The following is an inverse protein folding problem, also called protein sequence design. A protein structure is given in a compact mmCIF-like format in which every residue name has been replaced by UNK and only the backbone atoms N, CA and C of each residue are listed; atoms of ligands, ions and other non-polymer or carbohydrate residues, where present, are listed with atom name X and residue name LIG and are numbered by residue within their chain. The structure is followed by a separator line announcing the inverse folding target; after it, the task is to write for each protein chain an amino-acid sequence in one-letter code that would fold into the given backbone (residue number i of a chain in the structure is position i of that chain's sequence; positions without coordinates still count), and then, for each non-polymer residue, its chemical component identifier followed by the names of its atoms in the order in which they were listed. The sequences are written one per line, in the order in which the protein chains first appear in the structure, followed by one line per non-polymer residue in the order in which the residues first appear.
data_IF_951499571926
#
_entry.id   IF_951499571926
#
_cell.length_a   1.000
_cell.length_b   1.000
_cell.length_c   1.000
_cell.angle_alpha   90.00
_cell.angle_beta   90.00
_cell.angle_gamma   90.00
#
_symmetry.space_group_name_H-M   'P 1'
#
loop_
_entity.id
_entity.type
_entity.pdbx_description
1 polymer ?
#
# COMPACT_ATOMS: atom_id res chain seq x y z
N UNK A 1 -0.11 -18.32 -3.05
CA UNK A 1 0.41 -18.39 -1.46
C UNK A 1 -0.83 -17.86 -0.76
N UNK A 2 -1.53 -16.80 -1.00
CA UNK A 2 -2.58 -16.19 -0.28
C UNK A 2 -3.45 -16.47 -0.26
N UNK A 3 -4.04 -17.01 -1.03
CA UNK A 3 -5.56 -18.29 -1.12
C UNK A 3 -5.04 -19.33 -0.23
N UNK A 4 -3.87 -19.96 0.03
CA UNK A 4 -3.55 -21.24 0.49
C UNK A 4 -3.62 -21.03 2.10
N UNK A 5 -3.29 -19.56 2.47
CA UNK A 5 -2.76 -19.32 3.63
C UNK A 5 -4.05 -18.62 4.50
N UNK A 6 -5.17 -18.00 3.81
CA UNK A 6 -6.04 -17.32 4.11
C UNK A 6 -6.72 -18.22 5.12
N UNK A 7 -7.24 -16.78 6.35
CA UNK A 7 -7.54 -18.15 7.58
C UNK A 7 -6.95 -18.37 8.57
N UNK A 8 -5.76 -18.87 8.04
CA UNK A 8 -4.54 -19.91 9.15
C UNK A 8 -3.98 -18.83 10.10
N UNK A 9 -4.48 -17.55 10.45
CA UNK A 9 -3.33 -16.46 11.11
C UNK A 9 -1.82 -16.37 10.28
N UNK A 10 -1.29 -17.50 9.71
CA UNK A 10 -0.01 -16.71 8.87
C UNK A 10 -0.12 -15.81 8.56
N UNK A 11 0.78 -15.26 8.35
CA UNK A 11 1.47 -13.68 7.38
C UNK A 11 2.14 -13.85 6.94
N UNK A 12 2.29 -13.30 5.53
CA UNK A 12 2.99 -13.20 4.47
C UNK A 12 3.33 -11.78 4.54
N UNK A 13 4.98 -12.02 3.97
CA UNK A 13 5.90 -10.83 3.52
C UNK A 13 6.79 -11.04 2.42
N UNK A 14 6.77 -9.66 1.97
CA UNK A 14 7.35 -9.49 0.43
C UNK A 14 7.66 -8.36 0.17
N UNK A 15 8.95 -7.92 -0.83
CA UNK A 15 9.25 -6.60 -1.13
C UNK A 15 10.67 -6.55 -0.28
N UNK A 16 11.40 -7.27 0.19
CA UNK A 16 12.79 -6.90 0.39
C UNK A 16 13.39 -7.25 -0.45
N UNK A 17 14.33 -6.04 -0.99
CA UNK A 17 15.42 -6.37 -1.72
C UNK A 17 17.03 -6.95 -1.17
N UNK A 18 18.10 -7.45 -1.66
CA UNK A 18 19.16 -8.46 -1.36
C UNK A 18 20.49 -7.18 -1.71
N UNK A 19 20.23 -6.11 -2.61
CA UNK A 19 20.79 -5.59 -3.19
C UNK A 19 21.62 -4.43 -2.14
N UNK A 20 22.18 -4.17 -1.87
CA UNK A 20 22.81 -3.10 -0.53
C UNK A 20 22.54 -1.58 -1.52
N UNK A 21 22.53 -0.64 -1.08
CA UNK A 21 22.38 0.86 -1.39
C UNK A 21 23.88 0.86 -0.91
N UNK A 22 25.22 0.53 -1.38
CA UNK A 22 26.29 0.91 -1.08
C UNK A 22 27.19 0.71 -2.25
N UNK A 23 28.15 1.82 -2.34
CA UNK A 23 29.27 2.11 -3.59
C UNK A 23 29.88 1.18 -2.96
N UNK A 24 30.92 0.89 -4.51
CA UNK A 24 32.15 -0.27 -4.49
C UNK A 24 33.34 -0.03 -3.96
N UNK A 25 33.31 1.34 -4.11
CA UNK A 25 34.56 2.33 -3.48
C UNK A 25 34.51 2.98 -2.19
N UNK A 26 35.64 2.87 -1.22
CA UNK A 26 35.27 3.38 0.04
C UNK A 26 36.55 4.37 -0.19
N UNK A 27 36.96 5.86 0.44
CA UNK A 27 38.17 6.37 0.91
C UNK A 27 38.89 5.61 1.59
N UNK A 28 40.24 5.20 1.50
CA UNK A 28 41.11 5.17 2.53
C UNK A 28 41.97 5.95 3.16
N UNK A 29 42.23 6.21 4.39
CA UNK A 29 42.80 7.40 4.76
C UNK A 29 43.47 9.06 4.24
N UNK A 30 44.40 8.36 3.32
CA UNK A 30 45.03 9.12 2.28
C UNK A 30 44.59 9.24 1.30
N UNK A 31 43.55 8.98 0.70
CA UNK A 31 43.47 8.90 -0.89
C UNK A 31 42.10 9.30 -0.73
N UNK A 32 41.68 10.38 -1.06
CA UNK A 32 40.15 10.13 -1.18
C UNK A 32 39.85 9.51 -2.80
N UNK A 33 38.65 9.39 -2.71
CA UNK A 33 37.72 8.68 -4.11
C UNK A 33 37.85 9.61 -5.03
N UNK A 34 38.38 9.17 -6.48
CA UNK A 34 38.81 10.18 -8.01
C UNK A 34 37.06 10.14 -7.60
N UNK A 35 36.79 11.09 -8.94
CA UNK A 35 35.78 11.93 -9.50
C UNK A 35 34.83 10.51 -10.56
N UNK A 36 35.49 9.61 -10.93
CA UNK A 36 34.93 8.14 -11.44
C UNK A 36 34.40 7.65 -10.56
N UNK A 37 34.87 7.39 -9.17
CA UNK A 37 35.07 6.12 -8.63
C UNK A 37 33.91 6.85 -7.84
N UNK A 38 33.40 8.53 -7.33
CA UNK A 38 32.38 8.83 -6.77
C UNK A 38 30.91 8.91 -7.48
N UNK A 39 31.17 9.20 -8.86
CA UNK A 39 29.82 8.75 -10.30
C UNK A 39 29.49 7.37 -10.00
N UNK A 40 30.50 6.10 -10.06
CA UNK A 40 30.17 4.41 -10.08
C UNK A 40 29.41 4.35 -8.29
N UNK A 41 30.18 4.96 -7.76
CA UNK A 41 29.23 4.71 -6.08
C UNK A 41 27.92 5.46 -6.44
N UNK A 42 27.36 6.29 -6.54
CA UNK A 42 26.15 7.23 -6.98
C UNK A 42 25.19 6.44 -7.70
N UNK A 43 26.10 5.67 -9.45
CA UNK A 43 24.95 4.74 -9.86
C UNK A 43 24.77 3.47 -9.47
N UNK A 44 25.64 2.73 -8.30
CA UNK A 44 25.42 1.80 -7.42
C UNK A 44 24.13 1.80 -6.44
N UNK A 45 23.79 3.10 -5.91
CA UNK A 45 23.27 3.45 -4.66
C UNK A 45 21.76 3.88 -5.35
N UNK A 46 21.74 4.36 -6.51
CA UNK A 46 20.70 4.52 -7.41
C UNK A 46 20.37 3.52 -7.73
N UNK A 47 20.95 2.61 -8.40
CA UNK A 47 20.51 1.54 -8.54
C UNK A 47 19.35 0.66 -7.90
N UNK A 48 20.47 0.30 -6.70
CA UNK A 48 19.71 -0.22 -5.28
C UNK A 48 18.93 0.38 -5.31
N UNK A 49 18.72 1.38 -5.17
CA UNK A 49 17.12 2.26 -4.78
C UNK A 49 15.95 1.96 -5.45
N UNK A 50 16.45 2.48 -6.77
CA UNK A 50 15.45 2.12 -7.81
C UNK A 50 14.94 0.58 -7.66
N UNK A 51 15.67 -0.50 -7.96
CA UNK A 51 15.19 -2.10 -7.66
C UNK A 51 14.22 -1.99 -6.17
N UNK A 52 14.95 -1.78 -4.90
CA UNK A 52 13.98 -1.63 -3.88
C UNK A 52 12.39 -0.91 -3.73
N UNK A 53 12.57 -0.04 -4.38
CA UNK A 53 11.09 1.24 -4.75
C UNK A 53 10.40 -0.23 -5.70
N UNK A 54 10.90 -0.51 -6.94
CA UNK A 54 10.31 -1.26 -7.30
C UNK A 54 9.84 -2.58 -6.78
N UNK A 55 10.42 -4.05 -6.06
CA UNK A 55 10.00 -4.42 -5.39
C UNK A 55 8.90 -4.54 -4.32
N UNK A 56 9.33 -3.25 -4.05
CA UNK A 56 7.95 -2.83 -2.66
C UNK A 56 6.64 -2.30 -3.36
N UNK A 57 7.12 -2.02 -4.54
CA UNK A 57 5.71 -1.77 -5.58
C UNK A 57 5.13 -2.89 -6.09
N UNK A 58 6.15 -3.81 -6.35
CA UNK A 58 5.52 -5.45 -6.64
C UNK A 58 4.80 -6.26 -5.74
N UNK A 59 5.32 -5.98 -4.23
CA UNK A 59 4.89 -6.85 -3.22
C UNK A 59 3.24 -5.96 -3.32
N UNK A 60 3.68 -4.95 -2.91
CA UNK A 60 2.19 -4.00 -2.49
C UNK A 60 1.08 -4.40 -3.83
N UNK A 61 1.70 -4.84 -4.84
CA UNK A 61 0.53 -4.88 -5.99
C UNK A 61 -0.02 -6.51 -6.02
N UNK A 62 1.17 -7.67 -5.37
CA UNK A 62 -0.29 -8.71 -5.25
C UNK A 62 -0.18 -8.55 -4.38
N UNK A 63 -0.84 -7.98 -3.39
CA UNK A 63 -1.38 -7.75 -1.95
C UNK A 63 -0.32 -7.89 -0.88
N UNK A 64 1.02 -7.92 -0.73
CA UNK A 64 1.87 -8.29 0.22
C UNK A 64 1.99 -7.44 0.60
N UNK A 65 1.56 -6.44 2.20
CA UNK A 65 1.78 -5.60 2.73
C UNK A 65 2.72 -5.33 3.86
N UNK A 66 3.44 -6.38 4.20
CA UNK A 66 4.87 -6.42 5.24
C UNK A 66 5.93 -6.97 4.53
N UNK A 67 6.46 -6.37 5.10
CA UNK A 67 8.34 -6.51 4.02
C UNK A 67 9.50 -5.83 5.27
N UNK A 68 10.47 -6.28 5.42
CA UNK A 68 11.41 -5.78 5.90
C UNK A 68 12.95 -4.84 5.45
N UNK A 69 13.92 -4.29 5.56
CA UNK A 69 14.58 -3.48 4.99
C UNK A 69 16.06 -4.19 5.73
N UNK A 70 17.16 -4.62 4.75
CA UNK A 70 18.58 -5.07 5.31
C UNK A 70 19.40 -3.60 5.72
N UNK A 71 19.09 -2.70 5.06
CA UNK A 71 20.09 -1.65 5.23
C UNK A 71 19.48 -0.12 5.39
N UNK A 72 19.92 0.63 6.33
CA UNK A 72 19.22 2.12 6.83
C UNK A 72 18.41 2.73 5.90
N UNK A 73 19.06 2.77 4.91
CA UNK A 73 19.09 3.64 3.48
C UNK A 73 17.47 2.89 2.61
N UNK A 74 17.44 2.21 2.79
CA UNK A 74 16.46 1.50 2.35
C UNK A 74 14.95 1.56 3.12
N UNK A 75 15.25 2.29 4.27
CA UNK A 75 14.05 2.46 4.71
C UNK A 75 13.22 3.97 3.96
N UNK A 76 13.63 5.08 3.74
CA UNK A 76 13.04 6.16 2.88
C UNK A 76 12.35 5.85 2.20
N UNK A 77 13.06 4.53 1.12
CA UNK A 77 12.72 4.08 0.02
C UNK A 77 11.51 3.43 0.29
N UNK A 78 11.40 2.59 1.33
CA UNK A 78 9.86 2.03 1.40
C UNK A 78 9.12 3.03 1.86
N UNK A 79 9.16 3.66 2.62
CA UNK A 79 8.15 4.83 3.17
C UNK A 79 7.85 5.44 1.87
N UNK A 80 8.57 5.75 0.47
CA UNK A 80 8.19 6.60 -0.48
C UNK A 80 7.40 5.47 -1.20
N UNK A 81 7.96 4.33 -1.59
CA UNK A 81 7.04 3.45 -2.31
C UNK A 81 5.43 2.63 -1.64
N UNK A 82 5.53 3.32 -0.11
CA UNK A 82 4.74 3.09 0.35
C UNK A 82 3.15 3.64 -0.29
N UNK A 83 4.00 4.76 0.40
CA UNK A 83 3.07 6.28 -0.10
C UNK A 83 2.59 6.48 -0.68
N UNK A 84 3.68 6.74 -2.11
CA UNK A 84 3.18 6.19 -3.61
C UNK A 84 2.24 5.37 -3.94
N UNK A 85 2.31 4.02 -3.60
CA UNK A 85 1.01 2.77 -4.00
C UNK A 85 -0.10 3.53 -3.66
N UNK A 86 -0.49 4.48 -2.02
CA UNK A 86 -1.85 4.52 -1.85
C UNK A 86 -2.21 6.01 -2.62
N UNK A 87 -0.91 6.92 -2.72
CA UNK A 87 -1.78 8.43 -3.32
C UNK A 87 -2.14 8.21 -4.21
N UNK A 88 -1.05 7.54 -5.49
CA UNK A 88 -1.28 7.34 -7.02
C UNK A 88 -2.68 6.76 -7.22
N UNK A 89 -3.42 5.77 -6.14
CA UNK A 89 -4.44 5.20 -6.30
C UNK A 89 -5.52 5.47 -5.65
N UNK A 90 -5.65 6.89 -5.17
CA UNK A 90 -6.58 7.08 -4.31
C UNK A 90 -7.39 7.91 -5.25
N UNK A 91 -7.66 8.45 -5.94
CA UNK A 91 -8.46 9.18 -7.00
C UNK A 91 -9.66 8.13 -7.70
N UNK A 92 -9.03 7.05 -8.38
CA UNK A 92 -9.26 5.58 -8.55
C UNK A 92 -10.10 5.11 -8.06
N UNK A 93 -9.82 4.77 -6.93
CA UNK A 93 -10.64 3.64 -5.85
C UNK A 93 -11.06 4.64 -5.10
N UNK A 94 -11.27 5.61 -5.06
CA UNK A 94 -12.14 7.11 -4.67
C UNK A 94 -13.66 7.00 -5.40
N UNK A 95 -13.48 7.39 -6.75
CA UNK A 95 -14.55 7.28 -7.67
C UNK A 95 -15.11 5.41 -7.32
N UNK A 96 -14.13 4.51 -7.38
CA UNK A 96 -14.48 2.98 -7.49
C UNK A 96 -15.63 2.52 -6.01
N UNK A 97 -14.93 3.60 -5.19
CA UNK A 97 -16.11 2.88 -4.09
C UNK A 97 -16.98 3.79 -3.67
N UNK A 98 -17.13 5.50 -4.00
CA UNK A 98 -18.24 6.01 -4.20
C UNK A 98 -19.58 5.07 -5.62
N UNK A 99 -19.08 4.89 -6.69
CA UNK A 99 -20.13 4.39 -7.48
C UNK A 99 -20.74 2.96 -7.31
N UNK A 100 -19.56 1.99 -6.37
CA UNK A 100 -19.91 1.06 -5.57
C UNK A 100 -20.88 1.04 -4.54
N UNK A 101 -20.86 1.92 -3.40
CA UNK A 101 -21.87 2.49 -2.65
C UNK A 101 -23.52 2.75 -2.98
N UNK A 102 -23.26 3.42 -4.14
CA UNK A 102 -24.49 4.14 -5.01
C UNK A 102 -25.22 3.11 -5.73
N UNK A 103 -24.73 1.86 -6.03
CA UNK A 103 -25.09 1.03 -6.73
C UNK A 103 -25.38 -0.30 -5.35
N UNK A 104 -24.92 -0.47 -4.42
CA UNK A 104 -25.37 -1.16 -3.14
C UNK A 104 -26.70 -0.48 -2.47
N UNK A 105 -26.54 0.87 -2.51
CA UNK A 105 -27.93 1.66 -2.21
C UNK A 105 -29.38 1.49 -3.03
N UNK A 106 -29.13 1.54 -4.31
CA UNK A 106 -30.17 1.32 -5.28
C UNK A 106 -30.35 -0.13 -5.22
N UNK A 107 -29.67 -1.07 -4.89
CA UNK A 107 -30.34 -2.06 -4.55
C UNK A 107 -31.21 -2.93 -3.81
N UNK A 108 -30.76 -1.88 -2.49
CA UNK A 108 -31.34 -2.40 -1.13
C UNK A 108 -32.65 -1.14 -1.34
N UNK A 109 -32.78 -0.11 -2.04
CA UNK A 109 -33.91 0.36 -2.00
C UNK A 109 -34.87 0.16 -3.01
N UNK A 110 -35.08 -0.61 -3.20
CA UNK A 110 -35.69 -1.73 -4.28
C UNK A 110 -36.13 -2.44 -3.54
N UNK A 111 -35.37 -3.22 -2.24
CA UNK A 111 -35.78 -3.85 -1.51
C UNK A 111 -35.16 -5.32 -1.79
N UNK A 112 -34.09 -5.43 -2.50
CA UNK A 112 -33.26 -6.28 -2.98
C UNK A 112 -31.88 -6.71 -2.14
N UNK A 113 -31.17 -7.48 -2.25
CA UNK A 113 -29.90 -8.17 -1.98
C UNK A 113 -29.11 -7.71 -2.37
N UNK A 114 -27.62 -6.92 -2.07
CA UNK A 114 -26.81 -6.83 -2.51
C UNK A 114 -25.90 -8.25 -2.17
N UNK A 115 -25.25 -8.97 -3.28
CA UNK A 115 -24.09 -9.71 -3.35
C UNK A 115 -23.09 -9.51 -2.79
N UNK A 116 -22.46 -8.75 -3.76
CA UNK A 116 -20.95 -8.50 -4.15
C UNK A 116 -20.30 -8.00 -2.90
N UNK A 117 -20.50 -8.19 -1.03
CA UNK A 117 -19.73 -7.62 -0.09
C UNK A 117 -18.22 -7.62 0.07
N UNK A 118 -17.85 -8.71 -1.33
CA UNK A 118 -16.37 -9.39 -0.93
C UNK A 118 -15.97 -8.03 -1.79
N UNK A 119 -16.24 -7.56 -3.06
CA UNK A 119 -15.72 -6.33 -3.45
C UNK A 119 -15.34 -5.25 -2.65
N UNK A 120 -16.80 -4.60 -1.73
CA UNK A 120 -16.67 -3.56 -1.14
C UNK A 120 -15.61 -3.65 0.44
N UNK A 121 -15.35 -4.83 0.58
CA UNK A 121 -14.84 -5.12 1.79
C UNK A 121 -13.02 -4.82 1.50
N UNK A 122 -13.36 -4.97 -0.56
CA UNK A 122 -11.60 -4.64 -0.72
C UNK A 122 -11.54 -3.54 -1.04
N UNK A 123 -12.31 -2.64 -0.99
CA UNK A 123 -12.26 -1.29 -1.55
C UNK A 123 -12.23 -0.56 -0.13
N UNK A 124 -12.63 -1.24 0.91
CA UNK A 124 -12.45 -0.51 2.34
C UNK A 124 -11.27 -0.77 2.71
N UNK A 125 -10.68 -2.03 2.49
CA UNK A 125 -9.10 -2.41 2.93
C UNK A 125 -8.65 -1.89 2.84
N UNK A 126 -8.58 -1.05 1.20
CA UNK A 126 -7.60 -0.49 0.89
C UNK A 126 -6.98 0.87 1.60
N UNK A 127 -8.64 1.46 1.87
CA UNK A 127 -8.79 2.91 2.86
C UNK A 127 -8.09 2.71 4.46
N UNK A 128 -8.36 1.32 4.52
CA UNK A 128 -8.26 1.09 6.22
C UNK A 128 -6.77 0.79 6.37
N UNK A 129 -5.68 0.28 5.35
CA UNK A 129 -4.46 0.18 4.93
C UNK A 129 -3.66 1.54 5.14
N UNK A 130 -4.28 2.26 4.08
CA UNK A 130 -3.63 3.47 3.96
C UNK A 130 -3.37 4.61 5.04
N UNK A 131 -4.64 4.65 5.94
CA UNK A 131 -5.10 5.70 7.04
C UNK A 131 -3.93 4.65 8.24
N UNK A 132 -4.29 3.35 8.18
CA UNK A 132 -2.90 2.55 8.67
C UNK A 132 -1.30 3.47 8.81
N UNK A 133 -1.19 3.28 7.74
CA UNK A 133 0.23 3.51 7.94
C UNK A 133 0.73 4.93 7.46
N UNK A 134 -0.32 5.91 7.00
CA UNK A 134 -0.54 7.74 7.46
C UNK A 134 -0.66 8.18 5.59
N UNK A 135 -0.52 7.09 4.56
CA UNK A 135 -0.41 7.79 3.58
C UNK A 135 -1.85 8.37 2.84
N UNK A 136 -2.91 8.07 4.01
CA UNK A 136 -4.58 8.33 3.83
C UNK A 136 -5.17 9.07 4.82
N UNK A 137 -5.56 10.21 4.67
CA UNK A 137 -6.24 11.03 5.96
C UNK A 137 -7.52 10.39 6.06
N UNK A 138 -8.38 10.73 7.30
CA UNK A 138 -9.49 10.28 7.24
C UNK A 138 -10.46 11.15 6.83
N UNK A 139 -10.38 12.45 6.26
CA UNK A 139 -10.85 12.92 5.50
C UNK A 139 -10.88 12.90 3.76
N UNK A 140 -10.06 12.41 3.44
CA UNK A 140 -9.99 11.86 2.24
C UNK A 140 -10.73 10.68 2.16
N UNK A 141 -10.70 9.68 2.97
CA UNK A 141 -11.60 8.60 2.80
C UNK A 141 -13.02 8.78 3.20
N UNK A 142 -13.38 9.85 3.84
CA UNK A 142 -14.57 10.38 3.87
C UNK A 142 -14.85 11.25 2.95
N UNK A 143 -14.36 11.69 1.72
CA UNK A 143 -14.63 11.93 0.68
C UNK A 143 -14.89 11.32 -0.39
N UNK A 144 -14.26 10.06 -0.16
CA UNK A 144 -14.71 8.53 -0.66
C UNK A 144 -16.01 8.09 -0.83
N UNK A 145 -16.30 8.72 0.08
CA UNK A 145 -18.17 8.07 1.04
C UNK A 145 -18.39 7.00 1.61
N UNK A 146 -17.09 7.08 2.53
CA UNK A 146 -17.22 6.55 3.86
C UNK A 146 -17.42 7.36 5.11
N UNK A 147 -17.95 6.91 5.95
CA UNK A 147 -17.79 7.53 7.60
C UNK A 147 -16.65 7.76 8.63
N UNK A 148 -16.27 8.10 9.26
CA UNK A 148 -15.75 7.44 10.40
C UNK A 148 -15.97 6.51 11.15
N UNK A 149 -17.29 6.16 11.21
CA UNK A 149 -17.78 5.59 12.08
C UNK A 149 -18.21 4.05 11.41
N UNK A 150 -18.55 4.17 10.04
CA UNK A 150 -18.67 3.09 8.72
C UNK A 150 -16.70 2.84 8.99
N UNK A 151 -16.04 3.55 8.51
CA UNK A 151 -14.33 3.08 8.64
C UNK A 151 -14.11 1.97 9.76
N UNK A 152 -14.13 2.26 10.88
CA UNK A 152 -14.16 2.03 12.52
C UNK A 152 -14.61 0.71 12.31
N UNK A 153 -16.03 0.55 11.83
CA UNK A 153 -16.71 -1.32 11.46
C UNK A 153 -15.51 -2.40 10.99
N UNK A 154 -14.49 -1.71 10.01
CA UNK A 154 -13.58 -2.68 9.59
C UNK A 154 -14.01 -3.49 8.49
N UNK A 155 -15.82 -3.70 8.24
CA UNK A 155 -16.82 -4.63 7.87
C UNK A 155 -17.78 -4.00 6.96
N UNK A 156 -17.52 -4.28 5.83
CA UNK A 156 -18.52 -3.55 5.01
C UNK A 156 -19.45 -3.99 4.98
N UNK A 157 -20.39 -5.29 5.27
CA UNK A 157 -21.14 -5.78 5.43
C UNK A 157 -21.68 -4.90 6.40
N UNK A 158 -21.02 -5.04 7.81
CA UNK A 158 -21.73 -3.90 8.90
C UNK A 158 -22.05 -2.29 8.28
N UNK A 159 -21.38 -2.02 7.34
CA UNK A 159 -21.76 -0.76 7.10
C UNK A 159 -22.94 -0.76 5.96
N UNK A 160 -23.43 -1.80 4.87
CA UNK A 160 -24.78 -1.81 4.49
C UNK A 160 -25.49 -1.97 5.19
N UNK A 161 -25.74 -3.24 6.12
CA UNK A 161 -26.59 -3.36 7.52
C UNK A 161 -27.09 -1.96 7.86
N UNK A 162 -26.04 -0.85 8.64
CA UNK A 162 -26.11 -0.01 9.08
C UNK A 162 -26.78 1.30 8.13
N UNK A 163 -27.11 1.18 6.72
CA UNK A 163 -27.44 1.67 5.98
C UNK A 163 -29.10 1.67 5.80
N UNK A 164 -29.23 0.65 6.17
CA UNK A 164 -30.58 -0.52 5.61
C UNK A 164 -31.96 0.20 6.85
N UNK A 165 -31.85 0.58 7.76
CA UNK A 165 -31.98 1.09 9.18
C UNK A 165 -32.53 2.56 9.13
#
# INVERSE_FOLDING_TARGET
MQVALGGTGIRLSDGATNIMPVGPHRPADEKPLTESQMEENRHAVYHAWRLNFTDIQHSLKQGYYQGWDLHPTQFPLRYAAVYSFFLESLESTSRRLKSFMEKAAQVTLVGGIFDDAATGQGLLNYFLRGISCGAITEKEAEAAGLTLKEIRTRSFKKILQGRQS
#
